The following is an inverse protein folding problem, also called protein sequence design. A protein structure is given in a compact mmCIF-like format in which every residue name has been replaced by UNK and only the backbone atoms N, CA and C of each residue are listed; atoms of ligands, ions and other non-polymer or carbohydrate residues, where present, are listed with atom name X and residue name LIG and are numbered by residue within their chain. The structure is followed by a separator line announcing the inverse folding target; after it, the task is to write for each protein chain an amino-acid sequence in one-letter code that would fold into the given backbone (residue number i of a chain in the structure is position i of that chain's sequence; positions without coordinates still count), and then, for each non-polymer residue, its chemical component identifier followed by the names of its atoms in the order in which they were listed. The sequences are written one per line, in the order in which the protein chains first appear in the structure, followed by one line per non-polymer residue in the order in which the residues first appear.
data_IF_000833087241
#
_entry.id   IF_000833087241
#
_cell.length_a   1.000
_cell.length_b   1.000
_cell.length_c   1.000
_cell.angle_alpha   90.00
_cell.angle_beta   90.00
_cell.angle_gamma   90.00
#
_symmetry.space_group_name_H-M   'P 1'
#
loop_
_entity.id
_entity.type
_entity.pdbx_description
1 polymer ?
#
# COMPACT_ATOMS: atom_id res chain seq x y z
N UNK A 1 -3.45 -13.03 -28.22
CA UNK A 1 -4.44 -14.08 -27.52
C UNK A 1 -4.10 -14.79 -26.13
N UNK A 2 -4.47 -14.75 -25.29
CA UNK A 2 -4.01 -15.15 -23.96
C UNK A 2 -5.09 -15.34 -22.88
N UNK A 3 -4.97 -15.17 -21.70
CA UNK A 3 -5.97 -15.60 -20.92
C UNK A 3 -7.03 -14.23 -20.58
N UNK A 4 -8.26 -14.51 -20.94
CA UNK A 4 -9.23 -13.28 -20.90
C UNK A 4 -9.04 -12.88 -18.89
N UNK A 5 -8.36 -11.46 -18.86
CA UNK A 5 -8.37 -10.91 -17.30
C UNK A 5 -8.93 -9.59 -17.63
N UNK A 6 -9.70 -9.51 -16.32
CA UNK A 6 -10.64 -8.21 -16.60
C UNK A 6 -9.71 -7.28 -15.42
N UNK A 7 -8.73 -7.97 -14.72
CA UNK A 7 -7.79 -7.09 -13.73
C UNK A 7 -7.06 -7.98 -12.59
N UNK A 8 -6.23 -7.07 -11.96
CA UNK A 8 -5.77 -7.99 -10.93
C UNK A 8 -5.94 -7.09 -9.13
N UNK A 9 -5.98 -7.62 -8.52
CA UNK A 9 -5.98 -7.57 -6.76
C UNK A 9 -4.99 -8.32 -6.48
N UNK A 10 -3.67 -7.70 -6.25
CA UNK A 10 -2.40 -7.98 -5.15
C UNK A 10 -2.90 -8.50 -3.76
N UNK A 11 -2.15 -9.50 -3.01
CA UNK A 11 -2.15 -10.01 -1.98
C UNK A 11 -0.96 -9.59 -1.24
N UNK A 12 -1.03 -8.68 -0.37
CA UNK A 12 0.48 -9.06 0.68
C UNK A 12 0.14 -9.88 1.66
N UNK A 13 1.05 -10.62 2.26
CA UNK A 13 1.65 -10.77 3.27
C UNK A 13 1.82 -10.24 4.35
N UNK A 14 1.31 -9.67 5.55
CA UNK A 14 1.37 -8.94 6.49
C UNK A 14 2.10 -9.22 8.04
N UNK A 15 2.63 -8.82 8.42
CA UNK A 15 3.34 -9.26 9.99
C UNK A 15 1.88 -8.89 10.48
N UNK A 16 1.55 -7.48 11.11
CA UNK A 16 0.81 -6.88 11.87
C UNK A 16 -0.49 -5.97 11.46
N UNK A 17 -1.60 -7.49 11.21
CA UNK A 17 -3.18 -7.18 10.78
C UNK A 17 -3.93 -5.72 11.32
N UNK A 18 -3.66 -5.22 12.73
CA UNK A 18 -4.11 -3.93 13.01
C UNK A 18 -3.48 -2.90 12.17
N UNK A 19 -1.77 -3.16 12.42
CA UNK A 19 -1.07 -2.06 12.15
C UNK A 19 -1.16 -1.60 10.88
N UNK A 20 -1.24 -2.73 10.11
CA UNK A 20 -1.42 -2.48 8.51
C UNK A 20 -2.89 -2.16 7.72
N UNK A 21 -3.86 -2.78 8.61
CA UNK A 21 -5.09 -2.33 8.43
C UNK A 21 -5.59 -0.11 8.57
N UNK A 22 -4.39 -0.46 10.07
CA UNK A 22 -4.56 1.16 10.34
C UNK A 22 -3.44 2.39 9.01
N UNK A 23 -2.93 1.61 8.96
CA UNK A 23 -1.88 2.45 7.86
C UNK A 23 -2.82 2.81 6.47
N UNK A 24 -3.24 1.43 5.88
CA UNK A 24 -3.79 1.77 4.54
C UNK A 24 -4.92 2.45 4.84
N UNK A 25 -6.40 2.33 5.67
CA UNK A 25 -7.10 2.70 5.84
C UNK A 25 -6.67 3.94 6.34
N UNK A 26 -6.24 4.33 7.65
CA UNK A 26 -6.47 5.82 8.35
C UNK A 26 -5.56 6.57 7.67
N UNK A 27 -4.18 6.05 7.13
CA UNK A 27 -3.50 7.25 6.38
C UNK A 27 -3.67 7.72 4.74
N UNK A 28 -3.31 5.85 4.28
CA UNK A 28 -3.51 6.16 2.77
C UNK A 28 -5.09 6.28 2.32
N UNK A 29 -5.84 6.08 3.24
CA UNK A 29 -7.53 6.44 2.87
C UNK A 29 -8.65 5.07 2.19
N UNK A 30 -7.71 3.55 2.50
CA UNK A 30 -8.07 2.64 1.90
C UNK A 30 -9.80 2.25 2.63
N UNK A 31 -10.68 1.73 1.88
CA UNK A 31 -12.09 1.46 2.11
C UNK A 31 -11.79 0.04 2.58
N UNK A 32 -11.65 -0.80 3.91
CA UNK A 32 -11.87 -1.79 4.19
C UNK A 32 -13.61 -2.26 3.82
N UNK A 33 -13.61 -3.41 2.76
CA UNK A 33 -14.79 -3.90 1.85
C UNK A 33 -15.19 -4.66 2.59
N UNK A 34 -14.12 -6.07 3.04
CA UNK A 34 -14.66 -7.13 3.42
C UNK A 34 -13.21 -7.76 4.40
N UNK A 35 -13.66 -7.88 5.84
CA UNK A 35 -12.48 -8.46 6.61
C UNK A 35 -13.30 -9.72 7.14
N UNK A 36 -11.95 -10.96 7.14
CA UNK A 36 -12.26 -12.20 7.78
C UNK A 36 -11.65 -12.72 8.77
N UNK A 37 -11.87 -12.68 9.95
CA UNK A 37 -13.48 -12.45 10.61
C UNK A 37 -13.43 -11.00 10.89
N UNK A 38 -14.47 -10.32 11.13
CA UNK A 38 -14.70 -8.64 10.81
C UNK A 38 -13.90 -8.22 11.95
N UNK A 39 -12.95 -6.72 11.78
CA UNK A 39 -12.71 -6.16 12.95
C UNK A 39 -10.97 -5.88 12.50
N UNK A 40 -10.46 -4.98 13.01
CA UNK A 40 -9.03 -4.98 12.73
C UNK A 40 -7.91 -5.98 12.59
N UNK A 41 -8.44 -6.73 13.97
CA UNK A 41 -7.22 -8.04 13.80
C UNK A 41 -7.77 -9.16 13.11
N UNK A 42 -8.27 -8.92 11.47
CA UNK A 42 -8.55 -10.12 11.03
C UNK A 42 -7.30 -10.76 10.20
N UNK A 43 -7.70 -12.48 9.98
CA UNK A 43 -6.85 -13.01 9.13
C UNK A 43 -6.60 -12.70 7.55
N UNK A 44 -7.69 -11.78 7.20
CA UNK A 44 -7.26 -11.26 5.68
C UNK A 44 -8.75 -10.21 5.65
N UNK A 45 -7.78 -9.02 4.76
CA UNK A 45 -9.05 -8.23 4.20
C UNK A 45 -9.19 -7.44 3.06
N UNK A 46 -10.12 -7.25 2.14
CA UNK A 46 -9.87 -7.02 0.88
C UNK A 46 -10.14 -5.36 0.99
N UNK A 47 -9.55 -4.69 0.33
CA UNK A 47 -9.11 -3.38 0.67
C UNK A 47 -9.35 -2.32 -1.04
N UNK A 48 -9.98 -0.94 -0.74
CA UNK A 48 -10.39 -0.52 -1.99
C UNK A 48 -10.07 0.95 -1.45
N UNK A 49 -9.33 1.47 -2.71
CA UNK A 49 -9.47 3.34 -2.85
C UNK A 49 -9.28 3.40 -4.37
N UNK A 50 -10.07 4.40 -4.51
CA UNK A 50 -10.76 4.50 -5.77
C UNK A 50 -11.13 3.36 -6.85
N UNK A 51 -10.09 2.97 -7.60
CA UNK A 51 -10.62 2.00 -8.24
C UNK A 51 -8.99 0.57 -8.38
N UNK A 52 -8.47 1.14 -7.43
CA UNK A 52 -7.47 0.18 -6.93
C UNK A 52 -7.81 -0.91 -6.00
N UNK A 53 -7.57 -2.04 -5.62
CA UNK A 53 -7.79 -2.85 -5.53
C UNK A 53 -6.45 -3.72 -4.65
N UNK A 54 -6.63 -3.92 -3.22
CA UNK A 54 -5.78 -4.93 -2.64
C UNK A 54 -6.09 -5.50 -1.26
N UNK A 55 -5.38 -6.90 -0.97
CA UNK A 55 -5.65 -7.93 -0.06
C UNK A 55 -4.63 -7.53 1.00
N UNK A 56 -4.80 -8.22 2.06
CA UNK A 56 -4.09 -8.07 3.08
C UNK A 56 -4.16 -9.15 3.74
N UNK A 57 -3.12 -10.46 4.12
CA UNK A 57 -3.18 -11.43 4.71
C UNK A 57 -2.32 -11.90 5.74
N UNK A 58 -2.46 -12.22 6.94
CA UNK A 58 -1.41 -12.30 8.04
C UNK A 58 -1.07 -14.04 8.41
N UNK A 59 0.20 -14.45 7.85
CA UNK A 59 -0.12 -16.04 8.49
C UNK A 59 0.22 -15.51 10.36
N UNK A 60 0.40 -15.10 11.11
CA UNK A 60 0.29 -15.41 12.71
C UNK A 60 -1.56 -14.79 12.96
N UNK A 61 -1.92 -15.67 14.12
CA UNK A 61 -2.90 -14.96 14.45
C UNK A 61 -2.32 -14.62 15.87
N UNK A 62 -2.92 -13.67 16.02
CA UNK A 62 -2.79 -12.50 17.39
C UNK A 62 -1.93 -12.66 18.61
N UNK A 63 -2.27 -13.97 18.81
CA UNK A 63 -1.58 -14.84 20.26
C UNK A 63 -0.39 -15.36 19.68
N UNK A 64 0.26 -15.63 18.67
CA UNK A 64 1.22 -16.49 17.68
C UNK A 64 1.98 -15.67 17.31
N UNK A 65 2.32 -14.20 17.14
CA UNK A 65 2.69 -13.26 16.60
C UNK A 65 3.90 -13.18 17.25
N UNK A 66 5.16 -13.25 16.71
CA UNK A 66 6.37 -12.82 17.38
C UNK A 66 6.59 -11.45 17.82
N UNK A 67 7.32 -11.08 18.48
CA UNK A 67 7.55 -9.61 19.22
C UNK A 67 7.91 -8.80 17.94
N UNK A 68 8.60 -9.39 17.45
CA UNK A 68 9.29 -7.94 15.58
C UNK A 68 9.49 -9.12 15.14
N UNK A 69 9.44 -8.43 13.71
CA UNK A 69 9.01 -8.96 12.49
C UNK A 69 10.38 -9.66 11.87
N UNK A 70 10.67 -10.64 11.52
CA UNK A 70 11.76 -11.04 10.68
C UNK A 70 12.66 -9.82 9.59
N UNK A 71 13.72 -9.29 10.26
CA UNK A 71 14.45 -8.37 9.25
C UNK A 71 14.84 -8.90 7.86
N UNK A 72 15.10 -9.85 7.29
CA UNK A 72 15.47 -10.34 6.38
C UNK A 72 13.91 -10.31 5.28
N UNK A 73 13.12 -10.68 6.10
CA UNK A 73 11.66 -10.67 4.96
C UNK A 73 11.46 -9.30 4.88
N UNK A 74 11.48 -8.28 5.64
CA UNK A 74 10.97 -7.03 5.58
C UNK A 74 11.76 -5.99 4.73
N UNK A 75 12.99 -6.35 4.68
CA UNK A 75 13.97 -6.07 3.82
C UNK A 75 13.97 -6.59 2.48
N UNK A 76 13.25 -7.68 2.37
CA UNK A 76 13.04 -8.30 0.77
C UNK A 76 12.03 -8.08 0.36
N UNK A 77 11.04 -7.32 0.70
CA UNK A 77 10.07 -6.57 0.19
C UNK A 77 10.54 -5.15 -0.31
N UNK A 78 11.33 -4.83 0.05
CA UNK A 78 12.07 -3.42 -0.96
C UNK A 78 11.68 -3.97 -2.70
N UNK A 79 11.91 -5.17 -2.91
CA UNK A 79 11.59 -5.71 -4.34
C UNK A 79 10.46 -5.78 -4.56
N UNK A 80 9.49 -5.22 -4.20
CA UNK A 80 8.47 -5.24 -4.95
C UNK A 80 7.77 -3.71 -4.29
N UNK A 81 7.13 -3.24 -5.81
CA UNK A 81 6.66 -2.04 -5.47
C UNK A 81 4.80 -2.17 -6.55
N UNK A 82 4.30 -1.50 -5.12
CA UNK A 82 3.05 -1.49 -6.64
C UNK A 82 2.39 -0.05 -6.68
N UNK A 83 2.34 0.30 -8.07
CA UNK A 83 1.97 1.27 -8.69
C UNK A 83 0.74 1.80 -8.87
N UNK A 84 0.11 3.36 -8.09
CA UNK A 84 -0.92 3.90 -8.24
C UNK A 84 -1.32 4.65 -9.30
N UNK A 85 -2.45 4.86 -9.99
CA UNK A 85 -2.41 6.67 -10.75
C UNK A 85 -3.46 6.61 -10.08
N UNK A 86 -2.46 8.12 -9.92
CA UNK A 86 -2.92 9.23 -9.22
C UNK A 86 -3.06 10.53 -10.06
N UNK A 87 -3.67 10.98 -10.39
CA UNK A 87 -3.77 12.20 -11.37
C UNK A 87 -3.31 13.16 -10.68
N UNK A 88 -3.37 13.35 -9.08
CA UNK A 88 -2.90 14.76 -8.24
C UNK A 88 -2.24 14.16 -7.46
N UNK A 89 -1.00 13.86 -7.50
CA UNK A 89 0.21 13.52 -7.07
C UNK A 89 0.69 14.46 -6.03
N UNK A 90 0.78 15.72 -6.16
CA UNK A 90 1.06 16.45 -4.96
C UNK A 90 -0.52 16.99 -4.32
N UNK A 91 -1.58 16.59 -4.17
CA UNK A 91 -2.76 16.28 -3.35
C UNK A 91 -2.03 15.23 -2.20
N UNK A 92 -1.75 14.24 -3.17
CA UNK A 92 -1.53 13.46 -2.04
C UNK A 92 -0.07 13.22 -1.40
N UNK A 93 0.27 13.99 -1.76
CA UNK A 93 1.65 14.53 -0.54
C UNK A 93 1.39 15.09 0.23
N UNK A 94 0.38 16.58 -0.33
CA UNK A 94 -0.12 17.32 0.62
C UNK A 94 -1.02 16.62 1.82
N UNK A 95 -1.50 15.48 1.74
CA UNK A 95 -2.87 14.61 2.40
C UNK A 95 -1.46 13.91 3.06
N UNK A 96 -0.52 13.11 2.82
CA UNK A 96 0.66 12.58 3.31
C UNK A 96 0.97 12.94 4.68
N UNK A 97 1.57 14.44 3.91
CA UNK A 97 2.03 15.70 5.13
C UNK A 97 0.85 15.41 6.48
N UNK A 98 -0.12 16.26 5.91
CA UNK A 98 -0.85 16.07 7.32
C UNK A 98 -1.18 15.15 8.10
N UNK A 99 -0.72 14.07 7.86
CA UNK A 99 -1.24 12.82 8.28
C UNK A 99 0.35 12.61 9.28
N UNK A 100 1.22 13.36 9.59
CA UNK A 100 2.44 13.39 9.85
C UNK A 100 3.71 12.06 9.19
N UNK A 101 3.42 11.90 7.66
CA UNK A 101 3.72 10.52 7.17
C UNK A 101 5.21 11.37 6.69
N UNK A 102 6.40 10.87 6.96
CA UNK A 102 7.79 11.12 6.61
C UNK A 102 8.19 11.25 4.91
N UNK A 103 7.51 11.78 3.75
CA UNK A 103 7.70 11.71 2.74
C UNK A 103 8.25 13.04 1.72
N UNK A 104 9.77 12.80 1.04
CA UNK A 104 10.08 13.66 -0.14
C UNK A 104 8.85 13.96 -0.74
N UNK A 105 9.15 14.81 -1.08
CA UNK A 105 8.38 15.76 -2.36
C UNK A 105 8.34 14.86 -3.59
N UNK A 106 7.13 15.15 -4.59
CA UNK A 106 7.13 14.20 -5.90
C UNK A 106 8.39 14.60 -6.04
N UNK A 107 8.93 14.07 -7.21
CA UNK A 107 9.68 14.12 -8.06
C UNK A 107 9.62 13.87 -9.60
N UNK A 108 10.06 14.67 -10.26
CA UNK A 108 9.64 13.83 -11.95
C UNK A 108 10.89 13.48 -12.14
N UNK A 109 10.67 11.87 -12.84
CA UNK A 109 11.79 11.15 -13.52
C UNK A 109 11.75 11.20 -14.67
N UNK A 110 12.99 10.60 -15.34
CA UNK A 110 13.44 11.27 -16.81
C UNK A 110 13.29 10.56 -17.55
N UNK A 111 11.96 9.27 -17.59
CA UNK A 111 11.16 8.80 -18.11
C UNK A 111 9.50 9.16 -18.22
N UNK A 112 9.66 10.82 -17.55
CA UNK A 112 8.25 11.79 -17.40
C UNK A 112 7.03 11.46 -16.38
N UNK A 113 7.46 10.72 -15.42
CA UNK A 113 6.85 10.39 -14.29
C UNK A 113 6.62 11.33 -13.67
N UNK A 114 5.94 11.62 -12.88
CA UNK A 114 6.12 12.47 -11.48
C UNK A 114 5.64 11.48 -10.55
N UNK A 115 6.82 11.29 -9.61
CA UNK A 115 6.46 10.20 -8.28
C UNK A 115 6.44 10.95 -6.45
N UNK A 116 5.84 10.06 -6.12
CA UNK A 116 5.78 9.77 -4.61
C UNK A 116 6.09 8.60 -4.15
N UNK A 117 6.84 8.28 -3.30
CA UNK A 117 7.27 6.94 -3.18
C UNK A 117 6.94 6.93 -1.75
N UNK A 118 6.72 5.27 -0.83
CA UNK A 118 7.22 5.48 0.24
C UNK A 118 6.85 4.02 0.28
N UNK A 119 7.34 3.06 1.76
CA UNK A 119 7.01 2.13 2.16
C UNK A 119 6.19 1.97 3.33
N UNK A 120 5.40 0.60 2.81
CA UNK A 120 4.25 -0.34 3.87
C UNK A 120 4.63 0.07 5.25
N UNK A 121 3.96 -1.06 6.16
CA UNK A 121 4.91 -1.40 7.61
C UNK A 121 5.61 -2.78 7.33
N UNK A 122 4.97 -3.28 5.99
CA UNK A 122 6.21 -4.62 6.06
C UNK A 122 7.33 -4.32 5.02
N UNK A 123 7.64 -3.02 4.69
CA UNK A 123 8.64 -3.02 3.71
C UNK A 123 8.22 -2.80 1.68
N UNK A 124 6.90 -3.41 1.86
CA UNK A 124 6.13 -3.14 0.15
C UNK A 124 6.36 -1.19 -0.23
N UNK A 125 7.05 -1.35 -1.10
CA UNK A 125 6.91 -0.17 -1.88
C UNK A 125 5.51 0.06 -2.13
N UNK A 126 5.30 1.78 -2.12
CA UNK A 126 3.95 2.05 -2.71
C UNK A 126 4.54 3.44 -3.50
N UNK A 127 3.78 3.55 -4.85
CA UNK A 127 4.18 4.73 -5.55
C UNK A 127 2.80 5.26 -6.21
N UNK A 128 2.95 5.97 -5.66
CA UNK A 128 1.71 7.07 -6.86
C UNK A 128 2.24 8.42 -7.72
N UNK A 129 1.83 8.21 -8.91
CA UNK A 129 2.40 8.41 -9.72
C UNK A 129 1.18 8.77 -11.09
N UNK A 130 1.60 9.74 -11.84
CA UNK A 130 1.02 10.31 -12.73
C UNK A 130 1.96 10.71 -13.97
N UNK A 131 1.56 10.64 -15.63
CA UNK A 131 2.30 11.49 -16.28
C UNK A 131 2.56 13.06 -15.72
N UNK A 132 3.71 13.15 -15.81
CA UNK A 132 3.79 15.11 -15.76
C UNK A 132 3.59 15.35 -17.18
N UNK A 133 3.12 17.15 -17.30
CA UNK A 133 2.37 17.82 -17.57
C UNK A 133 3.65 18.14 -18.93
N UNK A 134 3.26 18.30 -19.51
CA UNK A 134 4.13 18.75 -20.80
C UNK A 134 3.87 20.43 -20.35
N UNK A 135 5.42 20.78 -20.67
CA UNK A 135 4.62 22.54 -20.65
C UNK A 135 5.75 23.24 -21.81
#
# INVERSE_FOLDING_TARGET
MGIAVRGVCPLLEVFDMPTSIRFYRDVLGFEVVEAAPPGDDCGWALLRLGEAELMLNTAYESDERPPVPDPARVAGHADTTLFFGCPDVDAAYAHLRERGVPVEKPTVRGYGMKQLSLADPDGFGLCFQWPAEAV
#
